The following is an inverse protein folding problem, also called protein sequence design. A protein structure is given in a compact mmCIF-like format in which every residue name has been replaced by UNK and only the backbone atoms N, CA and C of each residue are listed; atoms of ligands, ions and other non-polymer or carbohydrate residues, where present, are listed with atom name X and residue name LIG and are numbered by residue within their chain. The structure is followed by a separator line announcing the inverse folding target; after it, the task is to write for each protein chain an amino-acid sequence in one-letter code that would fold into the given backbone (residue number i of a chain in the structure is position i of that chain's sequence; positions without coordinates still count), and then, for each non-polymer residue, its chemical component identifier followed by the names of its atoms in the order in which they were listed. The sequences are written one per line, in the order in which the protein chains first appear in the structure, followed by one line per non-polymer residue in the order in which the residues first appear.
data_IF_900706446290
#
_entry.id   IF_900706446290
#
_cell.length_a   1.000
_cell.length_b   1.000
_cell.length_c   1.000
_cell.angle_alpha   90.00
_cell.angle_beta   90.00
_cell.angle_gamma   90.00
#
_symmetry.space_group_name_H-M   'P 1'
#
loop_
_entity.id
_entity.type
_entity.pdbx_description
1 polymer ?
#
# COMPACT_ATOMS: atom_id res chain seq x y z
N UNK A 1 15.69 -3.63 9.81
CA UNK A 1 16.74 -3.35 8.17
C UNK A 1 17.43 -2.34 8.31
N UNK A 2 17.38 -0.99 8.91
CA UNK A 2 18.22 -0.19 9.23
C UNK A 2 20.16 -0.93 9.81
N UNK A 3 19.78 -1.58 11.40
CA UNK A 3 20.01 -2.50 12.37
C UNK A 3 20.89 -3.09 11.04
N UNK A 4 20.65 -3.87 9.77
CA UNK A 4 21.53 -4.53 9.04
C UNK A 4 21.82 -4.32 7.69
N UNK A 5 21.40 -2.95 7.37
CA UNK A 5 21.69 -2.48 6.08
C UNK A 5 21.76 -1.17 6.11
N UNK A 6 23.15 -0.95 6.90
CA UNK A 6 23.19 0.73 6.86
C UNK A 6 22.90 1.78 6.13
N UNK A 7 23.02 1.18 4.96
CA UNK A 7 23.20 1.87 3.87
C UNK A 7 21.48 2.41 3.50
N UNK A 8 20.31 1.83 3.95
CA UNK A 8 18.99 2.21 3.80
C UNK A 8 18.62 2.74 5.08
N UNK A 9 18.45 4.33 5.01
CA UNK A 9 18.14 5.33 6.11
C UNK A 9 16.72 5.65 5.94
N UNK A 10 15.93 5.48 6.93
CA UNK A 10 14.22 5.91 6.33
C UNK A 10 13.81 6.99 7.49
N UNK A 11 13.36 7.72 6.42
CA UNK A 11 12.02 8.55 7.20
C UNK A 11 11.02 8.61 7.56
N UNK A 12 10.62 8.17 8.65
CA UNK A 12 9.15 7.99 8.96
C UNK A 12 7.91 8.87 9.11
N UNK A 13 7.08 9.26 8.53
CA UNK A 13 6.21 10.16 8.71
C UNK A 13 4.66 9.90 8.66
N UNK A 14 4.60 10.66 9.29
CA UNK A 14 2.78 9.97 10.39
C UNK A 14 1.85 10.65 9.44
N UNK A 15 0.86 9.79 8.59
CA UNK A 15 -0.21 11.02 7.74
C UNK A 15 -1.37 10.97 8.73
N UNK A 16 -1.81 10.82 9.88
CA UNK A 16 -2.39 10.90 10.89
C UNK A 16 -2.35 11.06 11.81
N UNK A 17 -2.51 11.56 13.18
CA UNK A 17 -2.63 11.64 14.62
C UNK A 17 -2.69 9.50 14.97
N UNK A 18 -1.04 9.77 15.73
CA UNK A 18 -0.96 7.89 15.76
C UNK A 18 -0.39 7.94 17.24
N UNK A 19 -0.11 6.98 17.53
CA UNK A 19 0.50 6.85 18.99
C UNK A 19 1.72 5.47 18.88
N UNK A 20 2.71 5.49 19.22
CA UNK A 20 4.39 4.47 18.85
C UNK A 20 4.57 4.47 19.71
N UNK A 21 4.97 3.35 19.88
CA UNK A 21 5.87 2.72 20.65
C UNK A 21 7.26 1.93 20.07
N UNK A 22 8.07 2.80 20.55
CA UNK A 22 9.82 2.39 19.60
C UNK A 22 10.39 1.65 21.05
N UNK A 23 11.11 0.47 20.47
CA UNK A 23 11.91 -0.49 21.58
C UNK A 23 13.47 -0.30 20.93
N UNK A 24 14.22 -0.55 21.89
CA UNK A 24 15.34 -0.79 21.38
C UNK A 24 16.29 -1.76 20.53
N UNK A 25 17.11 -1.91 20.15
CA UNK A 25 17.73 -2.89 19.31
C UNK A 25 17.70 -4.45 20.83
N UNK A 26 18.13 -4.29 21.79
CA UNK A 26 18.50 -5.09 22.92
C UNK A 26 17.10 -5.40 23.23
N UNK A 27 16.12 -5.05 23.59
CA UNK A 27 14.63 -4.85 23.69
C UNK A 27 14.01 -5.77 23.03
N UNK A 28 14.69 -5.51 21.48
CA UNK A 28 14.06 -6.60 20.05
C UNK A 28 13.94 -7.87 20.69
N UNK A 29 16.24 -7.74 20.73
CA UNK A 29 16.36 -9.53 20.87
C UNK A 29 15.61 -10.29 21.81
N UNK A 30 15.43 -9.49 22.73
CA UNK A 30 15.21 -10.39 24.21
C UNK A 30 13.24 -10.76 23.34
N UNK A 31 12.63 -10.12 23.36
CA UNK A 31 11.22 -10.09 22.74
C UNK A 31 11.40 -11.19 21.22
N UNK A 32 12.50 -11.05 20.47
CA UNK A 32 11.74 -12.21 19.06
C UNK A 32 13.35 -13.22 18.30
N UNK A 33 14.10 -13.16 19.26
CA UNK A 33 15.29 -13.87 19.38
C UNK A 33 15.39 -14.89 20.12
N UNK A 34 15.41 -14.47 21.54
CA UNK A 34 15.10 -14.97 23.08
C UNK A 34 13.99 -15.37 23.65
N UNK A 35 12.69 -14.76 23.02
CA UNK A 35 11.61 -14.84 23.83
C UNK A 35 11.15 -16.55 22.88
N UNK A 36 11.87 -17.39 22.81
CA UNK A 36 11.47 -17.88 22.34
C UNK A 36 10.87 -18.85 20.97
N UNK A 37 10.62 -20.20 20.20
CA UNK A 37 10.46 -20.27 18.79
C UNK A 37 8.95 -19.57 18.21
N UNK A 38 7.98 -19.48 19.30
CA UNK A 38 6.79 -18.90 18.91
C UNK A 38 7.03 -17.49 18.32
N UNK A 39 7.76 -16.82 19.01
CA UNK A 39 8.38 -15.31 18.74
C UNK A 39 9.16 -15.36 17.83
N UNK A 40 10.05 -16.05 17.19
CA UNK A 40 10.71 -16.27 16.34
C UNK A 40 9.30 -16.50 15.49
N UNK A 41 8.93 -17.22 14.59
CA UNK A 41 7.91 -17.75 14.03
C UNK A 41 6.64 -16.84 14.18
N UNK A 42 6.33 -15.83 14.77
CA UNK A 42 5.64 -14.41 14.63
C UNK A 42 6.63 -13.53 13.63
N UNK A 43 7.66 -13.33 14.53
CA UNK A 43 8.43 -12.18 13.07
C UNK A 43 8.61 -12.84 12.28
N UNK A 44 9.22 -13.91 11.56
CA UNK A 44 9.03 -14.66 10.13
C UNK A 44 7.84 -14.39 9.50
N UNK A 45 6.83 -14.41 9.86
CA UNK A 45 5.25 -13.85 9.64
C UNK A 45 4.75 -12.91 9.00
N UNK A 46 5.49 -11.39 10.25
CA UNK A 46 5.52 -10.45 9.77
C UNK A 46 6.28 -9.93 8.24
N UNK A 47 7.74 -10.48 8.33
CA UNK A 47 9.24 -10.30 7.72
C UNK A 47 8.62 -10.79 6.31
N UNK A 48 7.95 -11.96 6.61
CA UNK A 48 7.56 -12.38 4.76
C UNK A 48 5.81 -11.66 4.24
N UNK A 49 5.25 -11.01 5.07
CA UNK A 49 4.35 -9.98 4.61
C UNK A 49 4.84 -9.21 3.84
N UNK A 50 5.95 -8.39 4.72
CA UNK A 50 6.69 -7.32 4.58
C UNK A 50 7.64 -7.44 3.59
N UNK A 51 7.70 -8.57 2.57
CA UNK A 51 8.54 -8.97 2.06
C UNK A 51 8.19 -9.21 0.55
N UNK A 52 6.88 -9.42 0.68
CA UNK A 52 6.04 -9.91 -0.28
C UNK A 52 5.24 -8.52 -1.14
N UNK A 53 4.94 -7.91 0.08
CA UNK A 53 4.63 -6.11 -0.24
C UNK A 53 5.49 -5.61 -0.80
N UNK A 54 6.94 -5.74 -0.59
CA UNK A 54 8.02 -5.28 -0.88
C UNK A 54 8.41 -5.42 -2.79
N UNK A 55 8.40 -6.94 -2.52
CA UNK A 55 8.32 -7.70 -3.98
C UNK A 55 7.11 -6.89 -4.65
N UNK A 56 6.24 -7.00 -4.52
CA UNK A 56 5.05 -6.32 -5.61
C UNK A 56 4.64 -4.91 -5.56
N UNK A 57 5.27 -4.10 -4.88
CA UNK A 57 5.72 -2.84 -5.34
C UNK A 57 7.07 -2.80 -5.57
N UNK A 58 8.51 -3.45 -5.86
CA UNK A 58 9.06 -3.12 -7.00
C UNK A 58 8.68 -3.78 -8.34
N UNK A 59 7.47 -4.66 -8.35
CA UNK A 59 7.72 -5.57 -9.79
C UNK A 59 6.23 -4.49 -10.24
N UNK A 60 5.27 -3.39 -9.30
CA UNK A 60 4.86 -2.54 -10.01
C UNK A 60 5.63 -1.47 -10.36
N UNK A 61 6.55 -0.92 -9.77
CA UNK A 61 7.84 -0.28 -10.70
C UNK A 61 8.09 -0.71 -11.49
N UNK A 62 8.78 -1.76 -12.11
CA UNK A 62 9.56 -2.13 -12.87
C UNK A 62 9.14 -2.00 -14.32
N UNK A 63 7.93 -2.75 -14.49
CA UNK A 63 7.31 -2.50 -15.82
C UNK A 63 5.93 -2.36 -16.25
N UNK A 64 4.86 -1.13 -15.94
CA UNK A 64 3.76 -1.82 -15.25
C UNK A 64 3.32 -0.57 -16.33
N UNK A 65 2.26 -0.62 -17.53
CA UNK A 65 1.78 0.28 -18.13
C UNK A 65 1.13 1.32 -17.45
N UNK A 66 0.60 2.40 -17.33
CA UNK A 66 -0.16 3.06 -16.46
C UNK A 66 -1.42 2.66 -15.96
N UNK A 67 -2.15 1.97 -16.68
CA UNK A 67 -3.33 0.72 -15.95
C UNK A 67 -2.95 -0.38 -15.09
N UNK A 68 -1.83 -1.10 -15.38
CA UNK A 68 -1.30 -2.36 -14.51
C UNK A 68 -0.31 -1.54 -13.03
N UNK A 69 -0.64 0.22 -13.10
CA UNK A 69 0.03 0.91 -12.05
C UNK A 69 -1.35 1.34 -11.06
N UNK A 70 -2.39 1.55 -11.35
CA UNK A 70 -3.70 2.02 -11.58
C UNK A 70 -4.40 0.92 -10.85
N UNK A 71 -4.27 -0.09 -11.33
CA UNK A 71 -5.36 -1.46 -11.23
C UNK A 71 -5.34 -1.54 -9.58
N UNK A 72 -3.39 -1.97 -8.66
CA UNK A 72 -3.89 -2.64 -7.68
C UNK A 72 -3.87 -1.71 -6.58
N UNK A 73 -3.75 -0.16 -7.21
CA UNK A 73 -4.17 1.32 -6.42
C UNK A 73 -5.44 0.86 -6.04
N UNK A 74 -6.53 0.57 -6.48
CA UNK A 74 -8.25 0.66 -6.78
C UNK A 74 -8.10 -0.09 -5.22
N UNK A 75 -7.69 -0.98 -5.19
CA UNK A 75 -7.68 -2.67 -3.81
C UNK A 75 -7.24 -1.89 -3.07
N UNK A 76 -5.79 -1.11 -2.76
CA UNK A 76 -5.15 -0.47 -1.54
C UNK A 76 -6.26 0.17 -1.40
N UNK A 77 -7.03 1.48 -2.22
CA UNK A 77 -8.00 2.23 -1.63
C UNK A 77 -8.97 1.56 -0.87
N UNK A 78 -9.33 0.49 -1.09
CA UNK A 78 -10.45 0.12 -0.20
C UNK A 78 -10.09 -0.22 1.04
N UNK A 79 -8.69 -1.29 0.90
CA UNK A 79 -8.44 -1.78 2.29
C UNK A 79 -8.28 -0.44 2.76
N UNK A 80 -7.80 0.51 2.77
CA UNK A 80 -7.44 1.73 3.94
C UNK A 80 -8.30 2.28 4.41
N UNK A 81 -10.05 2.62 2.99
CA UNK A 81 -10.86 2.92 3.48
C UNK A 81 -11.30 2.41 4.80
N UNK A 82 -11.19 0.59 4.89
CA UNK A 82 -11.92 -0.24 5.91
C UNK A 82 -11.19 -0.20 7.43
N UNK A 83 -9.64 0.09 6.76
CA UNK A 83 -9.03 0.43 8.84
C UNK A 83 -8.62 1.56 8.58
N UNK A 84 -9.26 2.52 8.30
CA UNK A 84 -8.56 4.39 8.43
C UNK A 84 -10.09 5.01 8.31
N UNK A 85 -11.01 4.90 9.05
CA UNK A 85 -12.06 5.55 9.31
C UNK A 85 -11.70 7.07 9.66
N UNK A 86 -12.18 8.53 8.46
CA UNK A 86 -12.34 9.40 8.97
C UNK A 86 -11.17 10.10 7.78
N UNK A 87 -10.04 8.99 6.96
CA UNK A 87 -9.40 10.06 5.55
C UNK A 87 -10.72 10.47 4.71
N UNK A 88 -10.27 11.60 4.26
CA UNK A 88 -11.18 12.41 3.33
C UNK A 88 -10.33 12.44 1.56
N UNK A 89 -9.70 11.57 1.36
CA UNK A 89 -8.67 11.73 0.36
C UNK A 89 -9.64 11.03 -0.66
N UNK A 90 -9.37 11.42 -2.13
CA UNK A 90 -10.24 11.03 -3.08
C UNK A 90 -8.80 10.19 -3.62
N UNK A 91 -9.79 9.01 -4.45
CA UNK A 91 -8.79 8.36 -5.00
C UNK A 91 -7.99 8.43 -6.19
N UNK A 92 -8.15 9.31 -6.73
CA UNK A 92 -7.15 10.37 -7.90
C UNK A 92 -6.31 10.72 -7.34
N UNK A 93 -6.56 11.61 -6.20
CA UNK A 93 -5.25 12.19 -5.38
C UNK A 93 -4.91 10.97 -4.69
N UNK A 94 -4.89 10.14 -4.45
CA UNK A 94 -4.67 8.85 -3.38
C UNK A 94 -3.63 8.22 -4.62
N UNK A 95 -4.45 8.00 -5.70
CA UNK A 95 -2.95 7.45 -6.74
C UNK A 95 -1.80 8.10 -6.99
N UNK A 96 -2.18 9.40 -7.46
CA UNK A 96 -1.23 10.20 -7.96
C UNK A 96 0.07 10.73 -6.95
N UNK A 97 -0.30 10.84 -5.76
CA UNK A 97 1.21 10.81 -4.52
C UNK A 97 1.61 9.58 -4.35
N UNK A 98 1.55 8.81 -5.17
CA UNK A 98 1.85 7.10 -4.74
C UNK A 98 2.51 6.49 -5.74
N UNK A 99 2.44 7.37 -6.99
CA UNK A 99 2.67 6.90 -8.42
C UNK A 99 3.71 8.10 -9.34
N UNK A 100 4.40 7.79 -10.67
CA UNK A 100 4.69 8.79 -10.98
C UNK A 100 3.82 9.28 -12.49
N UNK A 101 2.64 9.10 -11.79
CA UNK A 101 1.46 9.14 -13.40
C UNK A 101 0.64 9.96 -13.55
N UNK A 102 0.88 10.84 -14.27
CA UNK A 102 0.34 12.16 -14.83
C UNK A 102 -1.61 12.22 -14.39
N UNK A 103 -1.77 13.42 -13.28
CA UNK A 103 -2.90 13.51 -13.40
C UNK A 103 -4.00 13.29 -14.45
N UNK A 104 -3.89 13.60 -15.20
CA UNK A 104 -5.11 13.59 -16.74
C UNK A 104 -4.68 12.12 -17.13
N UNK A 105 -3.66 11.01 -16.62
CA UNK A 105 -3.79 9.91 -17.57
C UNK A 105 -4.25 9.28 -16.35
N UNK A 106 -4.57 9.17 -15.24
CA UNK A 106 -5.08 8.66 -13.88
C UNK A 106 -6.58 9.04 -13.89
N UNK A 107 -7.26 10.10 -14.19
CA UNK A 107 -8.33 10.85 -14.70
C UNK A 107 -9.02 10.08 -15.96
N UNK A 108 -8.16 9.98 -17.23
CA UNK A 108 -8.95 8.91 -18.09
C UNK A 108 -9.11 7.83 -17.98
N UNK A 109 -8.13 6.96 -17.01
CA UNK A 109 -8.26 5.22 -16.49
C UNK A 109 -9.35 5.36 -15.86
N UNK A 110 -9.47 6.35 -14.64
CA UNK A 110 -10.49 6.18 -13.70
C UNK A 110 -12.13 6.43 -14.15
N UNK A 111 -12.23 7.33 -15.34
CA UNK A 111 -13.22 7.62 -16.24
C UNK A 111 -13.81 6.20 -17.18
N UNK A 112 -12.59 5.65 -17.84
CA UNK A 112 -13.06 4.54 -18.58
C UNK A 112 -13.76 3.37 -17.91
N UNK A 113 -12.94 3.31 -16.85
CA UNK A 113 -13.19 2.34 -15.38
C UNK A 113 -14.93 2.21 -15.22
N UNK A 114 -15.13 3.52 -14.39
CA UNK A 114 -16.68 3.81 -14.48
C UNK A 114 -17.65 3.64 -15.80
N UNK A 115 -17.27 3.91 -16.77
CA UNK A 115 -17.95 3.95 -18.08
C UNK A 115 -17.98 2.46 -18.09
N UNK A 116 -17.09 1.80 -18.20
CA UNK A 116 -17.29 0.43 -18.03
C UNK A 116 -18.26 -0.56 -17.29
N UNK A 117 -18.62 0.25 -16.07
CA UNK A 117 -19.44 -0.10 -14.81
C UNK A 117 -18.47 -1.48 -13.90
N UNK A 118 -16.56 -1.06 -14.37
CA UNK A 118 -15.83 -1.74 -13.64
C UNK A 118 -16.22 -1.80 -11.90
N UNK A 119 -16.27 -0.12 -11.72
CA UNK A 119 -16.12 0.72 -10.36
C UNK A 119 -17.29 1.49 -10.46
N UNK A 120 -17.50 1.51 -8.81
CA UNK A 120 -18.68 2.98 -8.94
C UNK A 120 -17.69 3.76 -7.32
N UNK A 121 -17.70 4.99 -8.00
CA UNK A 121 -17.57 6.01 -7.87
C UNK A 121 -18.31 7.02 -6.90
N UNK A 122 -18.05 7.67 -5.72
CA UNK A 122 -19.60 8.63 -5.26
C UNK A 122 -18.18 9.53 -4.71
N UNK A 123 -18.75 11.38 -5.40
CA UNK A 123 -18.28 11.98 -4.52
C UNK A 123 -16.12 11.75 -4.65
N UNK A 124 -15.75 11.35 -5.55
CA UNK A 124 -14.48 11.77 -5.86
C UNK A 124 -13.68 10.24 -4.69
N UNK A 125 -14.25 9.47 -4.15
CA UNK A 125 -14.12 7.94 -3.66
C UNK A 125 -14.36 6.90 -4.35
N UNK A 126 -13.58 6.13 -4.22
CA UNK A 126 -13.99 4.85 -4.81
C UNK A 126 -14.85 3.85 -3.74
N UNK A 127 -16.27 3.26 -3.92
CA UNK A 127 -17.07 2.74 -3.46
C UNK A 127 -17.11 0.92 -3.40
N UNK A 128 -16.94 0.81 -4.53
CA UNK A 128 -16.74 -0.73 -5.15
C UNK A 128 -15.98 -0.73 -6.07
N UNK A 129 -15.46 -2.22 -6.47
CA UNK A 129 -14.70 -2.97 -7.37
C UNK A 129 -16.06 -3.95 -8.05
N UNK A 130 -16.72 -3.60 -8.67
CA UNK A 130 -18.37 -3.92 -9.68
C UNK A 130 -18.30 -5.56 -10.49
N UNK A 131 -16.96 -5.36 -11.24
CA UNK A 131 -16.83 -6.32 -11.73
C UNK A 131 -15.47 -6.51 -11.60
N UNK A 132 -14.91 -7.76 -12.18
CA UNK A 132 -13.20 -8.05 -12.31
C UNK A 132 -12.50 -6.91 -13.29
N UNK A 133 -11.70 -6.86 -12.79
CA UNK A 133 -10.90 -5.47 -14.07
C UNK A 133 -10.33 -6.04 -15.08
N UNK A 134 -10.24 -5.32 -16.15
CA UNK A 134 -9.75 -6.03 -17.35
C UNK A 134 -7.91 -6.63 -16.55
N UNK A 135 -7.03 -7.46 -17.29
CA UNK A 135 -6.23 -7.30 -17.03
C UNK A 135 -4.74 -6.55 -18.13
N UNK A 136 -5.53 -5.80 -19.13
CA UNK A 136 -4.87 -5.29 -19.76
C UNK A 136 -5.79 -3.98 -20.19
N UNK A 137 -5.01 -2.46 -20.98
CA UNK A 137 -5.74 -1.81 -21.46
C UNK A 137 -4.72 -1.49 -22.55
#
# INVERSE_FOLDING_TARGET
MERYCPLAKFEYISSAAVKLVKVTYDVFDQIFLHGGPERVQELAIILTYMSIFTIDLHNERRQMTSYQTIRPMLFRYLYRQSTHQGENEGLALFIIKRTNLSRTHVFRVLADLKAGGYITMKRGKLVSIDRPLPEAY
#
